data_IF_302826912806
#
_entry.id   IF_302826912806
#
_cell.length_a   1.000
_cell.length_b   1.000
_cell.length_c   1.000
_cell.angle_alpha   90.00
_cell.angle_beta   90.00
_cell.angle_gamma   90.00
#
_symmetry.space_group_name_H-M   'P 1'
#
loop_
_entity.id
_entity.type
_entity.pdbx_description
1 polymer ?
#
# COMPACT_ATOMS: atom_id res chain seq x y z
N UNK A 1 3.80 -7.73 -9.60
CA UNK A 1 2.79 -7.72 -8.85
C UNK A 1 2.59 -8.66 -7.90
N UNK A 2 2.43 -9.88 -8.21
CA UNK A 2 1.78 -11.32 -7.31
C UNK A 2 2.74 -11.52 -5.83
N UNK A 3 4.07 -11.22 -6.67
CA UNK A 3 5.29 -11.42 -5.64
C UNK A 3 5.31 -9.97 -4.79
N UNK A 4 4.34 -8.70 -4.61
CA UNK A 4 4.17 -7.95 -3.89
C UNK A 4 2.65 -8.45 -2.75
N UNK A 5 2.39 -9.85 -3.13
CA UNK A 5 0.96 -10.09 -2.29
C UNK A 5 -0.36 -9.70 -2.86
N UNK A 6 0.00 -8.81 -4.25
CA UNK A 6 -1.77 -8.71 -4.93
C UNK A 6 -2.10 -10.00 -5.88
N UNK A 7 -3.43 -9.91 -5.59
CA UNK A 7 -4.01 -11.32 -6.23
C UNK A 7 -4.65 -12.19 -5.35
N UNK A 8 -3.99 -12.32 -3.95
CA UNK A 8 -3.82 -13.97 -3.02
C UNK A 8 -4.47 -12.77 -1.64
N UNK A 9 -4.93 -13.94 -0.91
CA UNK A 9 -5.11 -13.56 0.49
C UNK A 9 -3.75 -13.48 1.17
N UNK A 10 -3.47 -12.29 1.91
CA UNK A 10 -1.79 -12.20 2.27
C UNK A 10 -2.21 -13.14 3.64
N UNK A 11 -2.98 -13.97 4.52
CA UNK A 11 -2.23 -15.01 5.28
C UNK A 11 -2.35 -13.68 6.94
N UNK A 12 -3.25 -12.82 6.88
CA UNK A 12 -2.94 -12.53 7.91
C UNK A 12 -3.74 -13.13 9.24
N UNK A 13 -3.41 -12.76 10.91
CA UNK A 13 -4.80 -13.30 11.65
C UNK A 13 -6.00 -12.53 11.35
N UNK A 14 -6.17 -11.98 10.42
CA UNK A 14 -8.14 -11.46 10.53
C UNK A 14 -8.40 -12.82 9.88
N UNK A 15 -9.91 -12.69 10.29
CA UNK A 15 -10.95 -14.32 9.80
C UNK A 15 -11.09 -14.14 8.67
N UNK A 16 -11.35 -12.90 8.07
CA UNK A 16 -11.87 -12.52 6.89
C UNK A 16 -10.82 -11.66 5.70
N UNK A 17 -10.47 -11.83 4.73
CA UNK A 17 -10.20 -11.00 3.72
C UNK A 17 -9.94 -11.21 2.55
N UNK A 18 -9.94 -10.73 1.48
CA UNK A 18 -10.41 -10.96 0.15
C UNK A 18 -9.00 -10.76 -0.36
N UNK A 19 -8.96 -11.52 -1.26
CA UNK A 19 -7.43 -12.11 -2.32
C UNK A 19 -6.92 -10.71 -3.11
N UNK A 20 -8.49 -9.96 -3.80
CA UNK A 20 -8.16 -8.95 -4.78
C UNK A 20 -7.95 -9.67 -6.26
N UNK A 21 -7.81 -9.10 -6.98
CA UNK A 21 -7.66 -10.03 -8.39
C UNK A 21 -6.36 -9.40 -9.60
N UNK A 22 -5.30 -10.40 -9.70
CA UNK A 22 -4.80 -9.94 -11.00
C UNK A 22 -4.92 -10.78 -11.82
N UNK A 23 -5.28 -10.41 -12.90
CA UNK A 23 -5.93 -10.84 -14.58
C UNK A 23 -4.32 -11.22 -14.83
N UNK A 24 -4.94 -12.68 -15.49
CA UNK A 24 -3.84 -13.54 -16.21
C UNK A 24 -4.52 -13.76 -17.49
N UNK A 25 -3.35 -14.81 -18.14
CA UNK A 25 -4.65 -15.16 -19.92
C UNK A 25 -5.61 -15.90 -19.48
N UNK A 26 -6.01 -17.21 -18.86
CA UNK A 26 -6.46 -17.85 -18.36
C UNK A 26 -8.08 -16.47 -18.39
N UNK A 27 -8.12 -15.97 -17.33
CA UNK A 27 -8.93 -14.95 -17.27
C UNK A 27 -9.38 -14.03 -18.47
N UNK A 28 -8.79 -13.86 -19.12
CA UNK A 28 -8.39 -13.08 -20.49
C UNK A 28 -9.42 -14.10 -21.78
N UNK A 29 -8.58 -15.09 -21.69
CA UNK A 29 -9.70 -16.17 -22.11
C UNK A 29 -10.83 -16.45 -22.20
N UNK A 30 -11.06 -16.37 -21.21
CA UNK A 30 -12.50 -16.66 -20.28
C UNK A 30 -13.66 -15.27 -20.66
N UNK A 31 -12.86 -14.05 -20.64
CA UNK A 31 -13.88 -13.22 -20.28
C UNK A 31 -13.89 -12.47 -22.06
N UNK A 32 -12.65 -12.90 -22.90
CA UNK A 32 -12.86 -12.36 -24.39
C UNK A 32 -13.10 -12.88 -25.20
N UNK A 33 -12.34 -14.32 -25.07
CA UNK A 33 -12.51 -15.63 -26.04
C UNK A 33 -10.43 -15.69 -26.39
N UNK A 34 -10.42 -17.29 -26.34
CA UNK A 34 -9.25 -17.47 -26.59
C UNK A 34 -8.70 -16.57 -27.80
N UNK A 35 -7.43 -15.54 -27.78
CA UNK A 35 -6.75 -14.81 -29.03
C UNK A 35 -7.77 -13.75 -29.64
N UNK A 36 -8.60 -13.48 -28.72
CA UNK A 36 -9.83 -12.09 -29.38
C UNK A 36 -9.30 -10.93 -28.23
N UNK A 37 -8.42 -11.13 -27.50
CA UNK A 37 -7.46 -9.81 -26.55
C UNK A 37 -6.41 -10.05 -26.90
N UNK A 38 -5.84 -8.78 -27.07
CA UNK A 38 -4.54 -8.21 -27.58
C UNK A 38 -4.03 -7.41 -26.45
N UNK A 39 -3.15 -6.51 -26.72
CA UNK A 39 -1.77 -5.81 -26.09
C UNK A 39 -2.40 -4.26 -25.47
N UNK A 40 -3.98 -3.77 -26.22
CA UNK A 40 -4.12 -2.95 -25.95
C UNK A 40 -5.45 -3.00 -24.35
N UNK A 41 -5.61 -4.06 -24.15
CA UNK A 41 -6.47 -4.88 -23.56
C UNK A 41 -5.61 -4.94 -21.82
N UNK A 42 -4.12 -5.04 -22.13
CA UNK A 42 -2.91 -4.56 -20.76
C UNK A 42 -3.19 -3.42 -20.23
N UNK A 43 -3.26 -2.06 -21.20
CA UNK A 43 -2.93 -0.65 -21.00
C UNK A 43 -3.67 -0.54 -19.80
N UNK A 44 -4.89 -0.85 -19.63
CA UNK A 44 -5.84 0.03 -18.43
C UNK A 44 -5.10 -1.03 -16.90
N UNK A 45 -4.47 -1.94 -17.04
CA UNK A 45 -3.54 -2.39 -16.10
C UNK A 45 -2.40 -2.51 -15.79
N UNK A 46 -1.61 -1.33 -16.74
CA UNK A 46 -0.29 -0.92 -16.83
C UNK A 46 -0.41 0.35 -15.90
N UNK A 47 -1.41 0.56 -15.92
CA UNK A 47 -1.51 2.19 -14.81
C UNK A 47 -2.87 1.72 -13.37
N UNK A 48 -2.66 -0.02 -12.95
CA UNK A 48 -3.50 0.28 -12.15
C UNK A 48 -4.61 -0.07 -12.21
N UNK A 49 -5.59 -0.05 -13.31
CA UNK A 49 -7.09 0.12 -13.58
C UNK A 49 -7.65 -1.22 -14.56
N UNK A 50 -8.79 -1.17 -15.23
CA UNK A 50 -9.09 -2.64 -15.61
C UNK A 50 -9.41 -3.68 -14.66
N UNK A 51 -9.21 -4.87 -14.68
CA UNK A 51 -9.46 -6.04 -13.92
C UNK A 51 -8.71 -5.96 -12.84
N UNK A 52 -7.75 -5.37 -12.42
CA UNK A 52 -6.97 -5.65 -11.37
C UNK A 52 -8.14 -5.17 -10.13
N UNK A 53 -8.16 -5.64 -9.36
CA UNK A 53 -8.58 -5.32 -7.98
C UNK A 53 -7.96 -5.50 -6.38
N UNK A 54 -7.55 -4.36 -5.50
CA UNK A 54 -6.95 -4.59 -4.11
C UNK A 54 -7.64 -4.07 -3.46
N UNK A 55 -7.46 -4.52 -1.96
CA UNK A 55 -7.53 -4.11 -0.77
C UNK A 55 -6.85 -3.42 -0.06
N UNK A 56 -7.31 -2.33 0.87
CA UNK A 56 -6.20 -1.29 1.42
C UNK A 56 -5.28 -2.26 2.27
N UNK A 57 -5.45 -2.69 2.34
CA UNK A 57 -4.31 -3.54 3.54
C UNK A 57 -3.35 -4.18 2.54
N UNK A 58 -3.52 -4.74 1.18
CA UNK A 58 -2.60 -5.13 0.06
C UNK A 58 -1.86 -4.09 -0.11
N UNK A 59 -2.50 -2.34 -0.86
CA UNK A 59 -1.70 -1.83 -1.18
C UNK A 59 -0.58 -0.99 0.23
N UNK A 60 -1.28 -1.52 1.57
CA UNK A 60 -0.27 -0.85 2.73
C UNK A 60 1.36 -2.18 2.58
N UNK A 61 0.68 -3.55 2.09
CA UNK A 61 1.82 -4.34 1.64
C UNK A 61 2.73 -4.05 1.00
N UNK A 62 1.84 -3.75 -0.22
CA UNK A 62 3.18 -3.03 -1.42
C UNK A 62 3.83 -2.04 -1.12
N UNK A 63 3.90 -0.97 -0.38
CA UNK A 63 4.02 -0.03 0.47
C UNK A 63 5.30 -0.01 1.21
N UNK A 64 4.75 -1.43 2.22
CA UNK A 64 5.67 -1.99 2.65
C UNK A 64 7.10 -2.58 2.73
N UNK A 65 6.66 -3.10 1.55
CA UNK A 65 7.82 -4.29 0.52
C UNK A 65 8.86 -3.17 -0.40
N UNK A 66 7.96 -1.81 -0.78
CA UNK A 66 8.39 -0.68 -1.14
C UNK A 66 9.64 -0.19 -0.24
N UNK A 67 9.07 0.30 0.58
CA UNK A 67 10.19 0.87 1.97
C UNK A 67 11.18 -0.19 2.71
N UNK A 68 10.97 -1.25 1.98
CA UNK A 68 12.14 -2.80 2.83
C UNK A 68 13.05 -2.96 1.75
N UNK A 69 12.82 -1.84 0.44
CA UNK A 69 13.36 -2.44 -0.59
C UNK A 69 13.24 -3.65 -1.24
N UNK A 70 11.70 -4.73 -1.35
CA UNK A 70 11.82 -5.97 -1.88
C UNK A 70 11.00 -6.39 -0.72
N UNK A 71 10.47 -6.59 0.24
CA UNK A 71 10.56 -7.74 1.38
C UNK A 71 9.06 -7.06 2.12
N UNK A 72 8.18 -8.00 2.88
CA UNK A 72 7.27 -7.61 3.44
C UNK A 72 7.13 -9.07 4.28
N UNK A 73 6.70 -8.60 5.59
CA UNK A 73 5.86 -9.88 6.56
C UNK A 73 4.07 -9.59 6.07
N UNK A 74 4.19 -10.79 6.67
CA UNK A 74 2.50 -10.90 6.50
C UNK A 74 2.17 -10.01 7.65
N UNK A 75 0.74 -9.23 7.33
CA UNK A 75 -0.18 -8.33 8.01
C UNK A 75 -0.74 -9.07 9.08
N UNK A 76 -0.55 -8.63 10.20
CA UNK A 76 -1.05 -9.07 11.68
C UNK A 76 -1.34 -8.10 12.17
N UNK A 77 -2.46 -8.17 13.41
CA UNK A 77 -2.71 -7.41 14.47
C UNK A 77 -1.91 -8.18 15.62
N UNK A 78 -1.95 -9.08 16.42
CA UNK A 78 -1.55 -9.43 17.33
C UNK A 78 0.18 -9.66 17.30
N UNK A 79 0.25 -8.73 18.24
CA UNK A 79 1.62 -8.33 18.74
C UNK A 79 2.31 -9.64 19.89
N UNK A 80 1.54 -10.01 20.52
CA UNK A 80 1.87 -10.65 21.82
C UNK A 80 0.82 -11.54 22.54
N UNK A 81 1.20 -12.46 22.53
CA UNK A 81 0.00 -13.64 23.69
C UNK A 81 0.45 -13.92 25.11
N UNK A 82 0.14 -13.48 25.84
CA UNK A 82 0.25 -14.12 27.36
C UNK A 82 1.75 -13.41 27.74
N UNK A 83 1.97 -12.33 27.30
CA UNK A 83 3.31 -11.76 26.86
C UNK A 83 4.42 -12.04 26.26
N UNK A 84 3.88 -13.33 25.67
CA UNK A 84 5.27 -14.09 24.50
C UNK A 84 5.14 -12.75 23.06
N UNK A 85 5.65 -13.25 22.64
CA UNK A 85 5.93 -12.61 20.95
C UNK A 85 5.00 -13.75 20.70
N UNK A 86 4.08 -13.21 19.49
CA UNK A 86 3.41 -14.22 18.44
C UNK A 86 4.75 -15.43 17.93
N UNK A 87 3.96 -16.85 18.43
CA UNK A 87 4.51 -17.44 18.38
C UNK A 87 5.03 -18.19 16.57
N UNK A 88 3.74 -17.44 15.88
CA UNK A 88 3.54 -18.08 13.92
C UNK A 88 5.10 -17.38 13.24
N UNK A 89 5.36 -18.47 13.24
CA UNK A 89 6.45 -18.20 12.20
C UNK A 89 5.99 -17.63 11.01
N UNK A 90 5.31 -17.69 10.22
CA UNK A 90 4.05 -16.81 9.45
C UNK A 90 4.26 -15.63 9.22
N UNK A 91 4.34 -14.86 10.54
CA UNK A 91 4.23 -13.32 10.83
C UNK A 91 6.07 -12.61 11.01
N UNK A 92 7.06 -14.00 11.55
CA UNK A 92 8.09 -13.63 11.95
C UNK A 92 9.10 -13.83 10.27
N UNK A 93 8.17 -14.81 9.56
CA UNK A 93 8.87 -15.11 8.04
C UNK A 93 9.10 -13.86 7.12
N UNK A 94 10.52 -13.39 6.42
CA UNK A 94 10.56 -12.49 5.56
C UNK A 94 10.15 -13.46 4.72
N UNK A 95 9.22 -12.21 3.72
CA UNK A 95 8.73 -12.92 1.74
C UNK A 95 9.09 -11.94 1.13
N UNK A 96 10.10 -12.15 -0.12
CA UNK A 96 10.77 -11.61 -0.96
C UNK A 96 9.99 -11.49 -1.79
N UNK A 97 9.84 -10.06 -2.72
CA UNK A 97 9.68 -9.67 -3.94
C UNK A 97 10.73 -10.36 -4.88
N UNK A 98 10.57 -10.62 -6.26
CA UNK A 98 10.95 -11.08 -7.79
C UNK A 98 12.00 -9.92 -7.80
N UNK A 99 12.02 -8.49 -7.45
CA UNK A 99 12.70 -7.22 -7.66
C UNK A 99 13.60 -7.26 -6.85
N UNK A 100 14.86 -7.07 -7.43
CA UNK A 100 16.32 -6.83 -7.14
C UNK A 100 16.17 -5.38 -6.33
N UNK A 101 17.01 -5.14 -5.36
CA UNK A 101 16.96 -4.09 -4.56
C UNK A 101 17.13 -2.40 -5.30
N UNK A 102 18.00 -2.42 -5.94
CA UNK A 102 18.66 -1.68 -7.07
C UNK A 102 17.66 -1.10 -7.66
N UNK A 103 16.23 -1.52 -7.83
CA UNK A 103 15.13 -1.11 -8.59
C UNK A 103 13.90 -0.66 -7.81
N UNK A 104 14.12 -0.74 -6.45
CA UNK A 104 13.29 -0.06 -5.45
C UNK A 104 13.57 1.83 -5.13
N UNK A 105 15.01 2.38 -5.39
CA UNK A 105 16.10 3.32 -5.25
C UNK A 105 15.36 4.35 -5.92
N UNK A 106 15.37 4.22 -7.46
CA UNK A 106 14.33 5.31 -8.09
C UNK A 106 13.14 5.29 -8.29
N UNK A 107 12.41 4.56 -7.40
CA UNK A 107 11.04 5.00 -7.40
C UNK A 107 10.59 5.16 -5.97
N UNK A 108 11.75 5.08 -5.00
CA UNK A 108 11.70 5.90 -3.40
C UNK A 108 11.71 7.22 -3.96
N UNK A 109 12.46 7.48 -4.62
CA UNK A 109 13.24 8.72 -4.88
C UNK A 109 11.60 9.85 -5.89
N UNK A 110 11.13 8.84 -6.41
CA UNK A 110 10.03 9.43 -7.74
C UNK A 110 9.01 9.55 -6.42
N UNK A 111 8.86 8.54 -5.89
CA UNK A 111 7.73 9.20 -4.40
C UNK A 111 8.05 10.01 -3.83
N UNK A 112 8.99 10.29 -3.62
CA UNK A 112 9.65 11.95 -2.98
C UNK A 112 9.37 13.18 -3.53
N UNK A 113 9.76 12.98 -4.63
CA UNK A 113 9.22 14.31 -5.77
C UNK A 113 7.77 14.53 -5.72
N UNK A 114 7.26 13.39 -5.48
CA UNK A 114 5.79 13.20 -5.63
C UNK A 114 5.13 13.94 -4.22
N UNK A 115 5.80 13.58 -3.32
CA UNK A 115 5.78 14.47 -1.58
C UNK A 115 6.52 15.63 -1.81
N UNK A 116 7.44 15.85 -2.14
CA UNK A 116 8.03 17.69 -1.96
C UNK A 116 7.45 18.67 -2.86
N UNK A 117 7.10 18.11 -4.20
CA UNK A 117 6.69 18.90 -5.10
C UNK A 117 5.30 18.41 -6.44
N UNK A 118 5.02 17.01 -6.10
CA UNK A 118 3.97 16.60 -6.82
C UNK A 118 2.53 16.35 -5.89
N UNK A 119 2.17 15.66 -6.46
CA UNK A 119 0.15 15.87 -6.28
C UNK A 119 0.06 14.93 -4.83
N UNK A 120 1.04 14.46 -4.11
CA UNK A 120 1.15 14.70 -2.44
C UNK A 120 1.47 15.47 -1.65
N UNK A 121 1.92 16.51 -2.33
CA UNK A 121 2.43 17.72 -1.40
C UNK A 121 1.52 18.52 -0.47
N UNK A 122 0.41 18.10 -0.52
CA UNK A 122 -0.47 18.54 0.64
C UNK A 122 -0.51 17.59 1.84
N UNK A 123 0.59 16.14 1.84
CA UNK A 123 0.69 15.74 3.17
C UNK A 123 1.64 16.14 4.12
N UNK A 124 2.56 17.33 3.56
CA UNK A 124 3.81 17.77 4.04
C UNK A 124 3.85 18.08 5.68
N UNK A 125 4.56 16.98 6.62
CA UNK A 125 4.85 17.31 7.97
C UNK A 125 5.99 18.23 8.19
N UNK A 126 5.80 18.89 9.13
CA UNK A 126 7.12 19.46 9.59
C UNK A 126 8.16 18.46 10.30
N UNK A 127 9.59 18.71 9.70
CA UNK A 127 10.59 17.90 10.49
C UNK A 127 10.38 15.89 9.92
N UNK A 128 9.28 15.96 9.17
CA UNK A 128 9.64 14.52 8.55
C UNK A 128 9.39 14.49 7.20
N UNK A 129 10.59 13.75 6.39
CA UNK A 129 10.62 13.30 5.34
C UNK A 129 9.58 11.82 4.68
N UNK A 130 8.68 11.82 3.80
CA UNK A 130 7.50 11.28 3.72
C UNK A 130 8.06 10.52 2.23
N UNK A 131 7.71 9.47 1.73
CA UNK A 131 7.74 8.66 0.32
C UNK A 131 6.00 8.45 0.33
N UNK A 132 5.33 9.21 -0.71
CA UNK A 132 4.02 8.99 -1.02
C UNK A 132 3.91 9.06 -2.64
N UNK A 133 2.82 8.56 -2.90
CA UNK A 133 1.97 8.24 -4.15
C UNK A 133 0.41 8.62 -3.70
N UNK A 134 -0.30 9.48 -4.79
CA UNK A 134 -1.53 9.81 -5.01
C UNK A 134 -2.12 8.88 -6.19
N UNK A 135 -3.40 8.10 -6.24
CA UNK A 135 -4.12 7.84 -6.89
C UNK A 135 -5.80 7.83 -7.51
N UNK A 136 -6.08 7.82 -8.47
CA UNK A 136 -7.79 8.38 -8.66
C UNK A 136 -8.65 6.82 -9.61
N UNK A 137 -8.87 6.13 -9.00
CA UNK A 137 -9.47 4.87 -10.03
C UNK A 137 -10.86 5.15 -10.51
N UNK A 138 -10.84 5.12 -11.36
CA UNK A 138 -12.44 5.34 -12.42
C UNK A 138 -13.46 4.67 -12.02
N UNK A 139 -14.35 4.91 -11.95
CA UNK A 139 -16.06 4.62 -11.32
C UNK A 139 -16.77 4.72 -12.40
N UNK A 140 -17.00 3.60 -12.97
CA UNK A 140 -18.10 4.04 -14.02
C UNK A 140 -19.65 4.05 -13.05
N UNK A 141 -19.61 3.83 -11.87
CA UNK A 141 -21.41 3.90 -11.35
C UNK A 141 -21.13 5.09 -10.56
N UNK A 142 -20.45 6.04 -10.50
CA UNK A 142 -20.34 7.49 -9.55
C UNK A 142 -18.79 8.58 -10.05
N UNK A 143 -18.62 8.74 -9.00
CA UNK A 143 -17.34 9.73 -9.44
C UNK A 143 -16.17 8.54 -8.50
N UNK A 144 -14.86 9.20 -9.37
CA UNK A 144 -13.41 8.27 -9.06
C UNK A 144 -13.40 7.98 -7.50
N UNK A 145 -12.86 7.36 -7.30
CA UNK A 145 -12.21 6.64 -6.31
C UNK A 145 -10.77 7.44 -5.49
N UNK A 146 -10.52 8.02 -4.67
CA UNK A 146 -9.07 8.77 -4.05
C UNK A 146 -8.56 7.68 -3.67
N UNK A 147 -7.23 7.89 -4.08
CA UNK A 147 -6.33 7.20 -3.50
C UNK A 147 -5.13 7.91 -2.86
N UNK A 148 -5.05 7.52 -1.72
CA UNK A 148 -3.38 7.98 -0.96
C UNK A 148 -2.82 6.81 -0.71
N UNK A 149 -1.13 6.57 -0.67
CA UNK A 149 0.12 5.80 -0.15
C UNK A 149 0.93 6.46 0.43
N UNK A 150 1.65 6.11 1.65
CA UNK A 150 2.40 6.59 2.01
C UNK A 150 3.12 5.97 2.99
N UNK A 151 4.78 6.37 3.29
CA UNK A 151 5.39 5.69 4.40
C UNK A 151 6.15 7.12 5.06
N UNK A 152 6.73 6.21 6.25
CA UNK A 152 7.51 7.38 6.99
C UNK A 152 8.05 7.12 8.24
N UNK A 153 9.63 7.98 8.70
CA UNK A 153 10.02 8.76 7.81
C UNK A 153 10.58 7.60 6.72
N UNK A 154 10.88 8.99 5.77
CA UNK A 154 11.73 7.90 4.32
C UNK A 154 12.90 7.27 4.32
N UNK A 155 13.89 7.67 5.59
CA UNK A 155 15.49 7.16 5.90
C UNK A 155 15.06 5.98 6.34
N UNK A 156 14.29 5.94 7.57
CA UNK A 156 13.74 4.94 8.74
C UNK A 156 13.05 4.63 8.39
N UNK A 157 11.65 3.67 7.46
CA UNK A 157 10.41 3.67 7.83
C UNK A 157 9.71 3.28 9.01
N UNK A 158 8.66 3.74 9.54
CA UNK A 158 8.22 3.09 11.04
C UNK A 158 6.95 2.65 10.70
N UNK A 159 6.05 4.05 9.66
CA UNK A 159 4.78 3.48 9.70
C UNK A 159 4.36 3.26 8.09
N UNK A 160 3.27 2.89 7.31
CA UNK A 160 2.75 3.14 6.23
C UNK A 160 1.44 3.20 6.07
N UNK A 161 0.99 3.99 5.11
CA UNK A 161 -0.52 4.53 5.49
C UNK A 161 -0.97 4.20 4.28
N UNK A 162 -2.04 3.67 3.78
CA UNK A 162 -2.76 3.03 2.90
C UNK A 162 -4.59 3.81 3.42
N UNK A 163 -4.91 4.30 2.29
CA UNK A 163 -6.30 5.83 1.92
C UNK A 163 -6.78 5.10 1.09
N UNK A 164 -8.18 4.81 1.34
CA UNK A 164 -9.14 4.72 -0.17
C UNK A 164 -10.04 5.63 0.10
N UNK A 165 -10.55 6.73 -0.31
CA UNK A 165 -12.27 7.11 -0.06
C UNK A 165 -13.24 7.06 -1.77
N UNK A 166 -13.70 6.28 -1.18
CA UNK A 166 -14.62 5.78 -2.24
C UNK A 166 -15.54 6.87 -3.04
N UNK A 167 -15.98 7.12 -4.06
CA UNK A 167 -15.98 8.09 -4.77
C UNK A 167 -16.09 9.58 -4.14
N UNK A 168 -14.87 9.67 -4.27
CA UNK A 168 -14.11 10.93 -3.44
C UNK A 168 -13.04 11.48 -4.48
N UNK A 169 -13.48 11.53 -5.56
CA UNK A 169 -12.77 12.26 -6.86
C UNK A 169 -11.33 11.77 -6.61
N UNK A 170 -10.59 13.25 -6.84
CA UNK A 170 -8.61 12.83 -6.73
C UNK A 170 -7.95 12.79 -5.48
N UNK A 171 -7.55 11.55 -5.99
CA UNK A 171 -6.53 11.49 -4.17
C UNK A 171 -5.92 12.50 -3.07
N UNK A 172 -5.80 13.31 -4.83
CA UNK A 172 -5.08 14.12 -3.64
C UNK A 172 -5.87 15.34 -3.18
N UNK A 173 -7.05 15.57 -3.17
CA UNK A 173 -7.98 16.41 -2.73
C UNK A 173 -8.55 15.79 -1.56
N UNK A 174 -8.94 14.11 -1.17
CA UNK A 174 -9.99 13.59 -0.65
C UNK A 174 -8.87 12.31 -0.10
N UNK A 175 -8.16 11.81 -0.24
CA UNK A 175 -7.75 10.70 0.48
C UNK A 175 -6.31 11.29 1.16
N UNK A 176 -5.22 12.43 0.40
CA UNK A 176 -4.29 13.14 1.25
C UNK A 176 -4.88 13.80 2.26
N UNK A 177 -5.67 14.36 2.63
CA UNK A 177 -5.45 15.46 3.61
C UNK A 177 -5.67 14.13 5.16
N UNK A 178 -7.15 12.94 5.01
CA UNK A 178 -6.65 12.00 5.69
C UNK A 178 -5.52 11.23 6.38
N UNK A 179 -4.73 10.81 5.13
CA UNK A 179 -3.43 9.76 5.16
C UNK A 179 -2.36 11.15 5.92
N UNK A 180 -2.05 12.35 5.98
CA UNK A 180 -1.54 13.26 6.52
C UNK A 180 -2.35 13.67 8.11
N UNK A 181 -3.31 13.74 8.55
CA UNK A 181 -3.52 13.43 9.64
C UNK A 181 -3.75 11.66 10.36
N UNK A 182 -3.50 10.99 9.88
CA UNK A 182 -2.52 9.30 10.46
C UNK A 182 -2.06 9.48 10.65
N UNK A 183 -0.58 10.25 9.71
CA UNK A 183 0.71 9.89 10.13
C UNK A 183 1.18 11.18 10.57
N UNK A 184 0.27 12.31 10.94
CA UNK A 184 1.01 13.06 11.90
C UNK A 184 0.50 12.53 13.49
N UNK A 185 -0.83 11.89 13.59
CA UNK A 185 -1.24 11.60 14.77
C UNK A 185 0.01 10.23 15.32
N UNK A 186 0.45 9.14 14.18
CA UNK A 186 1.68 8.27 14.51
C UNK A 186 3.00 8.78 14.50
N UNK A 187 3.07 9.84 13.82
CA UNK A 187 4.58 10.69 14.47
C UNK A 187 4.69 11.21 16.07
N UNK A 188 2.94 11.64 16.46
CA UNK A 188 2.81 12.31 17.31
C UNK A 188 3.28 11.30 18.83
N UNK A 189 2.41 9.89 18.53
CA UNK A 189 2.75 9.06 19.51
C UNK A 189 4.03 8.38 19.59
N UNK A 190 4.82 8.43 18.67
CA UNK A 190 5.97 7.85 19.21
C UNK A 190 6.55 9.14 19.80
N UNK A 191 6.58 10.22 20.22
CA UNK A 191 7.08 11.37 20.57
C UNK A 191 7.27 11.29 22.04
N UNK A 192 5.62 10.49 23.18
CA UNK A 192 5.22 10.18 24.18
C UNK A 192 6.13 9.57 24.81
N UNK A 193 7.24 9.72 26.18
CA UNK A 193 7.34 8.93 26.52
C UNK A 193 7.09 7.42 27.31
N UNK A 194 7.73 6.60 26.73
CA UNK A 194 6.63 5.18 27.18
C UNK A 194 6.68 5.23 29.03
N UNK A 195 7.33 6.10 29.77
CA UNK A 195 7.64 6.22 30.64
C UNK A 195 6.68 6.63 32.13
N UNK A 196 5.00 7.51 31.26
CA UNK A 196 4.54 7.91 32.22
C UNK A 196 2.95 6.57 32.73
N UNK A 197 3.85 5.32 32.58
CA UNK A 197 2.85 4.35 32.94
C UNK A 197 3.01 3.75 34.25
N UNK A 198 4.46 4.36 35.23
CA UNK A 198 4.72 3.53 36.36
C UNK A 198 4.39 4.59 36.98
N UNK A 199 3.34 4.40 38.10
CA UNK A 199 3.24 4.97 39.43
C UNK A 199 2.09 3.78 39.98
#
# INVERSE_FOLDING_TARGET
VKSFGLGSFLGSDFPTGRAGKVPDVALYDKQYGKGRWNGTTNISNAIGQGEILTTPIQLANVMAAIANRGYFYTPHIVKKIDNKVTPFTEFTTRKNTTIAPRHFEPVIQGMRLAYDNGTARGTHIEGINVAAKTGTAENSQGRDHGWFVAYGPYANPTIVVAVIVEQGGFGSLSAVPIGRRIMEAAFRLDRVPQDAGKK
#
